data_IF_404305572997
#
_entry.id   IF_404305572997
#
_cell.length_a   1.000
_cell.length_b   1.000
_cell.length_c   1.000
_cell.angle_alpha   90.00
_cell.angle_beta   90.00
_cell.angle_gamma   90.00
#
_symmetry.space_group_name_H-M   'P 1'
#
loop_
_entity.id
_entity.type
_entity.pdbx_description
1 polymer ?
#
# COMPACT_ATOMS: atom_id res chain seq x y z
N UNK A 1 -8.48 -31.37 14.47
CA UNK A 1 -7.50 -31.11 13.96
C UNK A 1 -7.09 -30.49 13.04
N UNK A 2 -6.24 -29.81 13.05
CA UNK A 2 -6.12 -29.08 11.85
C UNK A 2 -4.98 -29.41 11.32
N UNK A 3 -4.51 -29.98 9.96
CA UNK A 3 -3.45 -30.86 9.33
C UNK A 3 -2.53 -30.12 8.68
N UNK A 4 -1.77 -29.38 9.65
CA UNK A 4 -0.57 -28.75 8.77
C UNK A 4 0.55 -29.41 8.00
N UNK A 5 0.13 -29.18 6.71
CA UNK A 5 0.76 -30.02 6.03
C UNK A 5 1.68 -28.84 5.08
N UNK A 6 3.36 -29.55 6.26
CA UNK A 6 4.62 -28.58 5.69
C UNK A 6 5.12 -29.16 4.31
N UNK A 7 4.72 -28.47 2.93
CA UNK A 7 4.73 -28.59 1.88
C UNK A 7 5.40 -27.73 1.09
N UNK A 8 6.92 -28.31 0.83
CA UNK A 8 7.80 -27.30 0.32
C UNK A 8 7.33 -26.92 -1.38
N UNK A 9 7.80 -26.29 -2.07
CA UNK A 9 7.49 -25.91 -3.04
C UNK A 9 7.35 -27.15 -4.14
N UNK A 10 8.28 -27.97 -4.99
CA UNK A 10 8.53 -29.08 -5.47
C UNK A 10 7.22 -29.81 -4.85
N UNK A 11 6.79 -30.03 -4.34
CA UNK A 11 5.24 -30.54 -3.29
C UNK A 11 4.13 -29.73 -4.09
N UNK A 12 4.23 -29.16 -3.95
CA UNK A 12 3.02 -27.96 -4.55
C UNK A 12 2.75 -27.95 -5.93
N UNK A 13 3.86 -28.09 -6.97
CA UNK A 13 4.43 -27.95 -8.04
C UNK A 13 3.33 -29.29 -8.66
N UNK A 14 4.02 -30.05 -8.46
CA UNK A 14 3.42 -31.72 -8.50
C UNK A 14 2.22 -32.13 -8.21
N UNK A 15 1.07 -30.97 -7.32
CA UNK A 15 0.18 -31.37 -7.04
C UNK A 15 -0.51 -30.42 -8.05
N UNK A 16 0.15 -29.44 -8.44
CA UNK A 16 -0.77 -28.27 -9.55
C UNK A 16 -1.08 -29.11 -10.97
N UNK A 17 0.74 -29.67 -10.94
CA UNK A 17 0.48 -30.71 -12.56
C UNK A 17 -0.22 -31.58 -13.17
N UNK A 18 -1.34 -32.30 -11.24
CA UNK A 18 -2.18 -33.02 -11.61
C UNK A 18 -3.17 -32.93 -11.74
N UNK A 19 -3.57 -31.61 -11.75
CA UNK A 19 -5.27 -30.73 -11.82
C UNK A 19 -5.28 -30.79 -13.46
N UNK A 20 -6.27 -31.29 -13.96
CA UNK A 20 -6.85 -31.00 -15.36
C UNK A 20 -6.82 -29.51 -15.69
N UNK A 21 -6.46 -29.76 -17.21
CA UNK A 21 -6.28 -28.22 -17.97
C UNK A 21 -7.05 -26.58 -17.21
N UNK A 22 -8.44 -27.37 -17.22
CA UNK A 22 -9.12 -26.09 -17.02
C UNK A 22 -9.31 -25.78 -15.71
N UNK A 23 -8.68 -26.56 -14.34
CA UNK A 23 -8.79 -25.78 -12.92
C UNK A 23 -7.23 -25.87 -12.83
N UNK A 24 -6.18 -25.91 -14.08
CA UNK A 24 -4.70 -25.09 -13.44
C UNK A 24 -5.07 -23.38 -14.28
N UNK A 25 -5.69 -23.52 -15.60
CA UNK A 25 -6.28 -22.20 -15.72
C UNK A 25 -7.09 -21.37 -14.79
N UNK A 26 -7.81 -21.67 -14.06
CA UNK A 26 -8.45 -21.16 -13.17
C UNK A 26 -7.42 -20.78 -12.05
N UNK A 27 -6.58 -21.79 -11.94
CA UNK A 27 -5.68 -21.32 -10.60
C UNK A 27 -4.83 -19.91 -10.69
N UNK A 28 -4.73 -20.35 -12.01
CA UNK A 28 -3.13 -19.12 -12.80
C UNK A 28 -3.92 -17.80 -12.83
N UNK A 29 -5.40 -17.73 -12.69
CA UNK A 29 -6.36 -16.60 -12.76
C UNK A 29 -6.19 -16.61 -11.11
N UNK A 30 -6.57 -16.68 -10.21
CA UNK A 30 -6.32 -16.88 -9.07
C UNK A 30 -5.41 -16.43 -8.48
N UNK A 31 -4.61 -17.15 -8.95
CA UNK A 31 -2.88 -16.53 -8.34
C UNK A 31 -2.49 -15.30 -9.01
N UNK A 32 -3.04 -14.73 -9.95
CA UNK A 32 -2.82 -13.93 -11.01
C UNK A 32 -3.28 -12.42 -9.93
N UNK A 33 -4.74 -12.84 -9.12
CA UNK A 33 -5.60 -11.83 -8.41
C UNK A 33 -4.42 -11.77 -7.40
N UNK A 34 -3.94 -12.77 -6.57
CA UNK A 34 -3.41 -12.21 -5.44
C UNK A 34 -2.21 -11.55 -5.42
N UNK A 35 -1.45 -11.30 -6.41
CA UNK A 35 -0.35 -10.56 -6.77
C UNK A 35 -0.57 -9.48 -7.48
N UNK A 36 -1.74 -9.28 -7.88
CA UNK A 36 -2.33 -7.74 -7.86
C UNK A 36 -2.66 -6.92 -6.33
N UNK A 37 -3.35 -7.71 -6.07
CA UNK A 37 -3.69 -7.12 -4.97
C UNK A 37 -2.36 -6.81 -3.89
N UNK A 38 -1.32 -8.05 -3.70
CA UNK A 38 -0.33 -7.51 -2.88
C UNK A 38 0.51 -6.15 -3.68
N UNK A 39 0.39 -6.12 -4.85
CA UNK A 39 0.78 -5.15 -5.69
C UNK A 39 -0.16 -3.70 -5.43
N UNK A 40 -1.38 -3.49 -5.49
CA UNK A 40 -2.17 -2.77 -5.08
C UNK A 40 -1.87 -1.84 -3.70
N UNK A 41 -1.90 -3.17 -2.57
CA UNK A 41 -1.80 -2.40 -0.63
C UNK A 41 -0.44 -1.59 -1.25
N UNK A 42 0.72 -2.47 -2.15
CA UNK A 42 2.50 -1.52 -2.22
C UNK A 42 2.16 -0.05 -2.80
N UNK A 43 1.67 -0.36 -3.68
CA UNK A 43 1.41 1.34 -4.62
C UNK A 43 0.72 2.17 -4.19
N UNK A 44 -0.88 1.67 -2.93
CA UNK A 44 -1.20 2.87 -1.58
C UNK A 44 -0.37 3.06 -0.68
N UNK A 45 0.53 2.06 -0.22
CA UNK A 45 1.58 2.71 0.61
C UNK A 45 2.42 3.67 0.62
N UNK A 46 3.16 3.76 -1.05
CA UNK A 46 3.66 4.31 -1.63
C UNK A 46 3.23 5.81 -1.67
N UNK A 47 1.91 5.83 -2.54
CA UNK A 47 1.40 7.09 -2.85
C UNK A 47 0.85 7.95 -1.15
N UNK A 48 0.81 6.80 -0.19
CA UNK A 48 0.96 7.86 1.07
C UNK A 48 1.68 8.22 1.53
N UNK A 49 3.06 7.99 1.39
CA UNK A 49 4.33 7.91 1.53
C UNK A 49 4.31 9.06 0.85
N UNK A 50 4.44 9.48 -0.35
CA UNK A 50 4.29 10.45 -1.31
C UNK A 50 3.65 11.77 -1.10
N UNK A 51 2.25 11.48 -0.54
CA UNK A 51 1.69 12.81 -0.38
C UNK A 51 1.86 13.32 1.10
N UNK A 52 2.31 12.52 2.43
CA UNK A 52 2.86 13.23 3.38
C UNK A 52 4.37 13.71 3.27
N UNK A 53 4.83 13.34 2.42
CA UNK A 53 6.85 14.04 1.82
C UNK A 53 5.89 15.22 1.38
N UNK A 54 5.25 15.51 0.58
CA UNK A 54 5.05 16.83 -0.22
C UNK A 54 5.22 18.07 0.45
N UNK A 55 6.23 18.76 -0.26
CA UNK A 55 6.60 20.19 0.70
C UNK A 55 5.51 21.17 0.82
N UNK A 56 4.55 21.58 2.42
CA UNK A 56 3.62 22.26 2.56
C UNK A 56 3.54 23.42 2.29
N UNK A 57 4.54 23.94 2.53
CA UNK A 57 4.81 25.73 1.93
C UNK A 57 6.27 25.86 2.07
N UNK A 58 6.99 26.83 1.38
CA UNK A 58 8.06 27.27 0.85
C UNK A 58 8.39 27.97 2.52
N UNK A 59 9.83 28.39 2.54
CA UNK A 59 10.38 29.13 3.95
C UNK A 59 9.49 30.53 3.80
N UNK A 60 9.72 30.86 2.66
CA UNK A 60 8.86 32.61 2.30
C UNK A 60 7.26 32.78 2.83
N UNK A 61 7.01 31.27 2.48
CA UNK A 61 5.56 31.23 2.65
C UNK A 61 5.02 31.00 4.63
N UNK A 62 5.98 30.56 4.74
CA UNK A 62 6.08 29.82 6.45
C UNK A 62 6.71 30.95 7.00
N UNK A 63 7.26 32.01 6.84
CA UNK A 63 7.56 33.28 7.31
C UNK A 63 6.31 34.45 7.39
N UNK A 64 5.93 34.27 6.15
CA UNK A 64 4.19 34.70 5.67
C UNK A 64 3.57 34.35 6.76
N UNK A 65 3.34 33.41 7.23
CA UNK A 65 2.19 32.35 8.19
C UNK A 65 2.78 32.55 9.71
N UNK A 66 3.89 32.57 9.70
CA UNK A 66 3.84 33.05 11.34
C UNK A 66 3.91 34.94 11.60
N UNK A 67 4.14 35.90 10.84
CA UNK A 67 4.24 37.21 10.95
C UNK A 67 2.09 37.03 11.35
N UNK A 68 1.30 36.72 10.04
CA UNK A 68 0.20 36.69 10.06
C UNK A 68 -0.82 36.17 11.56
N UNK A 69 -0.10 34.99 12.01
CA UNK A 69 -0.29 34.30 13.13
C UNK A 69 -0.19 35.62 14.65
N UNK A 70 0.81 36.26 14.40
CA UNK A 70 0.92 37.18 15.58
C UNK A 70 0.42 38.11 14.95
N UNK A 71 0.03 38.75 14.38
CA UNK A 71 -1.58 39.40 13.85
C UNK A 71 -2.46 39.03 14.45
N UNK A 72 -2.95 38.14 14.27
CA UNK A 72 -4.39 37.43 14.39
C UNK A 72 -4.32 37.01 16.06
N UNK A 73 -3.17 36.98 16.77
CA UNK A 73 -3.19 36.68 18.15
C UNK A 73 -3.24 38.38 19.14
N UNK A 74 -2.67 39.53 18.43
CA UNK A 74 -2.87 40.78 19.12
C UNK A 74 -4.33 40.82 18.69
N UNK A 75 -4.95 40.71 17.73
CA UNK A 75 -6.14 41.32 17.29
C UNK A 75 -6.86 40.43 18.23
N UNK A 76 -7.06 39.12 18.26
CA UNK A 76 -7.96 38.31 19.26
C UNK A 76 -7.60 38.58 21.04
N UNK A 77 -6.77 39.46 21.45
CA UNK A 77 -6.93 40.23 22.68
C UNK A 77 -6.62 41.65 22.85
N UNK A 78 -7.50 42.31 21.64
CA UNK A 78 -7.87 43.58 21.82
C UNK A 78 -9.44 43.75 21.73
#
# INVERSE_FOLDING_TARGET
MELKLDLNYPQILNLVRQLPVNQIAKLLVDAQSILEEEKKSENVASFQAFLLSAPVMSDEQYDSFLENRKMFAQWRMG
#
